data_IF_950808189713
#
_entry.id   IF_950808189713
#
_cell.length_a   1.000
_cell.length_b   1.000
_cell.length_c   1.000
_cell.angle_alpha   90.00
_cell.angle_beta   90.00
_cell.angle_gamma   90.00
#
_symmetry.space_group_name_H-M   'P 1'
#
loop_
_entity.id
_entity.type
_entity.pdbx_description
1 polymer ?
#
# COMPACT_ATOMS: atom_id res chain seq x y z
N UNK A 1 -23.11 -25.14 5.41
CA UNK A 1 -23.04 -23.62 4.92
C UNK A 1 -22.46 -22.72 5.91
N UNK A 2 -21.32 -22.25 5.13
CA UNK A 2 -20.41 -21.32 6.13
C UNK A 2 -20.89 -19.87 5.97
N UNK A 3 -21.55 -19.01 6.90
CA UNK A 3 -21.98 -18.13 6.66
C UNK A 3 -20.77 -16.74 5.72
N UNK A 4 -21.23 -16.04 4.78
CA UNK A 4 -20.45 -15.20 4.45
C UNK A 4 -20.06 -14.22 5.57
N UNK A 5 -18.60 -13.77 5.60
CA UNK A 5 -18.46 -12.50 6.26
C UNK A 5 -19.24 -11.25 5.76
N UNK A 6 -20.14 -11.00 6.15
CA UNK A 6 -20.84 -9.36 6.49
C UNK A 6 -20.14 -8.38 6.21
N UNK A 7 -19.80 -7.36 5.10
CA UNK A 7 -17.89 -6.78 5.26
C UNK A 7 -19.11 -5.18 4.54
N UNK A 8 -18.82 -4.42 5.11
CA UNK A 8 -18.83 -2.98 4.89
C UNK A 8 -17.80 -2.16 4.23
N UNK A 9 -18.00 -1.23 3.19
CA UNK A 9 -17.09 -0.38 2.89
C UNK A 9 -16.61 1.01 3.52
N UNK A 10 -15.73 1.64 4.10
CA UNK A 10 -16.01 3.14 4.79
C UNK A 10 -15.12 4.27 3.44
N UNK A 11 -15.68 5.05 3.05
CA UNK A 11 -15.42 5.80 2.03
C UNK A 11 -15.64 4.99 0.60
N UNK A 12 -16.29 6.02 -0.43
CA UNK A 12 -16.95 5.70 -1.29
C UNK A 12 -16.44 6.27 -2.60
N UNK A 13 -14.91 5.65 -2.78
CA UNK A 13 -14.28 6.41 -4.14
C UNK A 13 -13.85 5.66 -4.90
N UNK A 14 -13.05 6.12 -6.12
CA UNK A 14 -12.60 5.20 -7.51
C UNK A 14 -12.01 3.49 -6.78
N UNK A 15 -11.21 3.76 -6.29
CA UNK A 15 -10.55 2.46 -5.37
C UNK A 15 -11.79 1.48 -5.05
N UNK A 16 -12.92 2.16 -4.27
CA UNK A 16 -13.89 0.76 -3.85
C UNK A 16 -14.77 0.46 -4.56
N UNK A 17 -15.30 1.40 -5.46
CA UNK A 17 -15.82 1.40 -6.98
C UNK A 17 -15.00 0.28 -7.98
N UNK A 18 -13.88 0.65 -8.34
CA UNK A 18 -12.97 -0.34 -9.03
C UNK A 18 -12.77 -1.58 -8.68
N UNK A 19 -12.22 -1.94 -7.28
CA UNK A 19 -11.35 -2.85 -7.21
C UNK A 19 -12.26 -3.42 -6.04
N UNK A 20 -12.31 -2.95 -4.87
CA UNK A 20 -13.01 -3.28 -3.85
C UNK A 20 -14.42 -4.37 -4.21
N UNK A 21 -15.56 -3.67 -4.54
CA UNK A 21 -16.66 -4.13 -4.55
C UNK A 21 -16.55 -5.26 -5.79
N UNK A 22 -16.22 -5.31 -6.96
CA UNK A 22 -15.94 -6.69 -8.10
C UNK A 22 -15.20 -7.60 -7.09
N UNK A 23 -14.01 -7.14 -6.44
CA UNK A 23 -13.48 -8.26 -5.57
C UNK A 23 -14.23 -8.89 -4.37
N UNK A 24 -14.98 -8.17 -3.19
CA UNK A 24 -16.17 -8.86 -3.10
C UNK A 24 -17.21 -9.91 -3.72
N UNK A 25 -17.95 -8.98 -4.33
CA UNK A 25 -19.28 -9.53 -5.26
C UNK A 25 -18.11 -11.26 -5.88
N UNK A 26 -16.95 -10.97 -6.29
CA UNK A 26 -16.57 -12.10 -7.02
C UNK A 26 -16.56 -13.53 -6.05
N UNK A 27 -16.04 -13.12 -4.77
CA UNK A 27 -15.83 -13.75 -3.41
C UNK A 27 -16.93 -14.54 -2.66
N UNK A 28 -17.14 -15.92 -2.71
CA UNK A 28 -18.29 -16.46 -1.94
C UNK A 28 -17.95 -16.37 -0.25
N UNK A 29 -16.72 -16.17 -0.26
CA UNK A 29 -16.84 -16.07 1.77
C UNK A 29 -17.00 -14.38 2.28
N UNK A 30 -17.18 -13.63 1.50
CA UNK A 30 -18.00 -12.22 1.41
C UNK A 30 -19.46 -11.65 1.36
N UNK A 31 -19.99 -11.10 1.71
CA UNK A 31 -21.27 -10.22 1.26
C UNK A 31 -21.36 -8.64 1.63
N UNK A 32 -21.27 -7.98 0.45
CA UNK A 32 -21.33 -6.29 1.09
C UNK A 32 -22.47 -6.13 1.66
N UNK A 33 -22.22 -5.77 2.85
CA UNK A 33 -23.80 -5.30 3.58
C UNK A 33 -23.95 -3.80 3.94
N UNK A 34 -22.90 -3.46 2.98
CA UNK A 34 -23.02 -1.64 3.11
C UNK A 34 -22.34 -0.72 2.66
N UNK A 35 -22.45 0.28 2.74
CA UNK A 35 -21.48 1.32 2.03
C UNK A 35 -21.46 2.68 2.77
N UNK A 36 -20.04 3.25 3.00
CA UNK A 36 -20.62 4.60 3.49
C UNK A 36 -19.69 5.84 2.56
N UNK A 37 -20.62 6.72 1.92
CA UNK A 37 -20.27 7.50 1.58
C UNK A 37 -20.86 8.99 1.38
N UNK A 38 -20.13 9.91 1.65
CA UNK A 38 -20.29 11.51 1.76
C UNK A 38 -21.22 12.12 0.75
N UNK A 39 -21.00 10.98 -0.91
CA UNK A 39 -21.66 11.53 -1.87
C UNK A 39 -23.34 10.90 -1.88
N UNK A 40 -23.43 10.23 -0.90
CA UNK A 40 -24.83 8.98 -1.41
C UNK A 40 -24.43 8.14 -2.63
N UNK A 41 -23.09 7.98 -3.01
CA UNK A 41 -23.11 6.75 -4.25
C UNK A 41 -22.57 5.65 -3.61
N UNK A 42 -22.85 4.73 -4.05
CA UNK A 42 -22.45 3.58 -3.95
C UNK A 42 -23.68 2.41 -4.22
N UNK A 43 -23.05 0.85 -4.08
CA UNK A 43 -23.97 -0.29 -3.70
C UNK A 43 -24.97 -0.10 -2.54
N UNK A 44 -26.18 -0.42 -2.68
CA UNK A 44 -27.63 0.15 -1.41
C UNK A 44 -26.91 -1.29 -0.77
N UNK A 45 -27.36 -1.30 0.80
CA UNK A 45 -27.28 0.22 1.79
C UNK A 45 -26.11 1.14 1.19
N UNK A 46 -26.51 2.92 1.26
CA UNK A 46 -25.31 3.98 1.17
C UNK A 46 -25.59 4.87 2.67
N UNK A 47 -24.92 4.95 3.58
CA UNK A 47 -24.54 5.71 4.92
C UNK A 47 -23.69 6.94 4.14
N UNK A 48 -24.49 8.43 4.62
CA UNK A 48 -23.55 9.21 4.93
C UNK A 48 -22.88 9.06 5.94
N UNK A 49 -22.84 8.67 6.87
CA UNK A 49 -22.31 8.43 8.15
C UNK A 49 -22.01 7.02 8.42
N UNK A 50 -20.78 6.96 8.39
CA UNK A 50 -20.08 5.56 9.06
C UNK A 50 -20.49 5.21 10.21
N UNK A 51 -20.59 5.88 11.15
CA UNK A 51 -20.57 5.66 12.85
C UNK A 51 -22.31 5.05 12.66
N UNK A 52 -23.18 5.67 11.78
CA UNK A 52 -24.70 5.44 11.81
C UNK A 52 -25.04 3.78 10.95
N UNK A 53 -24.14 3.46 10.26
CA UNK A 53 -23.53 2.67 9.05
C UNK A 53 -23.49 1.43 10.15
N UNK A 54 -22.07 1.33 11.03
CA UNK A 54 -21.61 0.02 12.10
C UNK A 54 -23.00 0.05 13.30
N UNK A 55 -23.97 1.28 13.39
CA UNK A 55 -25.01 0.78 14.75
C UNK A 55 -26.18 0.20 13.71
N UNK A 56 -26.30 0.49 12.55
CA UNK A 56 -27.84 0.17 11.93
C UNK A 56 -27.45 -0.80 11.19
N UNK A 57 -26.50 -1.76 10.60
CA UNK A 57 -26.07 -2.60 10.12
C UNK A 57 -25.84 -4.24 10.97
N UNK A 58 -26.99 -5.02 11.06
CA UNK A 58 -27.18 -5.68 12.21
C UNK A 58 -25.89 -6.86 11.24
N UNK A 59 -25.68 -7.61 12.24
CA UNK A 59 -24.52 -8.81 11.96
C UNK A 59 -23.07 -8.10 10.89
N UNK A 60 -22.99 -7.28 10.93
CA UNK A 60 -22.10 -6.57 10.39
C UNK A 60 -20.47 -7.27 11.26
N UNK A 61 -19.26 -8.39 10.37
CA UNK A 61 -18.33 -8.64 10.69
C UNK A 61 -16.96 -8.14 10.24
N UNK A 62 -16.89 -7.54 9.41
CA UNK A 62 -15.69 -6.67 8.81
C UNK A 62 -15.94 -5.54 7.81
N UNK A 63 -14.70 -4.98 7.99
CA UNK A 63 -14.70 -3.33 7.45
C UNK A 63 -13.85 -3.30 6.41
N UNK A 64 -13.88 -3.16 5.51
CA UNK A 64 -12.69 -1.80 4.63
C UNK A 64 -12.65 -0.52 4.31
N UNK A 65 -11.62 0.01 4.85
CA UNK A 65 -11.30 1.34 4.90
C UNK A 65 -10.54 2.26 3.92
N UNK A 66 -11.83 2.68 3.14
CA UNK A 66 -11.21 2.98 1.97
C UNK A 66 -10.63 5.06 1.76
N UNK A 67 -11.16 5.31 3.02
CA UNK A 67 -10.68 6.66 3.09
C UNK A 67 -9.37 7.30 2.87
N UNK A 68 -9.22 8.56 2.41
CA UNK A 68 -8.26 8.97 3.08
C UNK A 68 -7.09 8.78 4.09
N UNK A 69 -5.47 8.51 4.40
CA UNK A 69 -4.85 7.92 5.06
C UNK A 69 -5.50 9.15 6.44
N UNK A 70 -5.64 10.30 6.54
CA UNK A 70 -5.58 10.71 7.94
C UNK A 70 -6.72 10.48 9.03
N UNK A 71 -8.18 10.46 8.38
CA UNK A 71 -9.32 10.13 9.37
C UNK A 71 -9.08 8.19 9.68
N UNK A 72 -8.04 7.93 8.89
CA UNK A 72 -8.33 6.16 9.23
C UNK A 72 -7.97 5.80 10.79
N UNK A 73 -7.08 6.59 11.21
CA UNK A 73 -6.64 5.98 12.78
C UNK A 73 -7.79 5.95 13.67
N UNK A 74 -8.68 7.60 13.61
CA UNK A 74 -9.92 7.45 14.41
C UNK A 74 -10.98 6.53 13.95
N UNK A 75 -11.35 6.05 12.85
CA UNK A 75 -12.17 5.27 11.62
C UNK A 75 -11.56 3.93 12.32
N UNK A 76 -10.46 2.99 12.35
CA UNK A 76 -10.09 1.83 12.54
C UNK A 76 -10.89 1.87 13.89
N UNK A 77 -10.17 2.47 14.91
CA UNK A 77 -10.07 2.64 16.57
C UNK A 77 -11.53 2.19 16.86
N UNK A 78 -12.91 3.31 16.11
CA UNK A 78 -14.25 3.04 16.66
C UNK A 78 -14.43 1.57 16.16
N UNK A 79 -14.28 1.26 14.79
CA UNK A 79 -14.46 -0.02 14.10
C UNK A 79 -13.71 -1.38 15.19
N UNK A 80 -12.67 -1.38 15.29
CA UNK A 80 -11.87 -1.98 15.99
C UNK A 80 -12.76 -2.17 17.80
N UNK A 81 -12.77 -1.40 18.23
CA UNK A 81 -13.56 -0.88 19.32
C UNK A 81 -15.35 -1.76 19.17
N UNK A 82 -15.59 -1.74 18.00
CA UNK A 82 -16.61 -2.37 17.72
C UNK A 82 -17.19 -3.77 17.42
N UNK A 83 -15.95 -4.91 17.69
CA UNK A 83 -15.49 -6.16 17.49
C UNK A 83 -15.30 -6.36 15.94
N UNK A 84 -15.11 -5.19 14.97
CA UNK A 84 -15.01 -5.37 13.56
C UNK A 84 -13.44 -5.67 13.38
N UNK A 85 -13.55 -6.75 12.27
CA UNK A 85 -12.32 -6.87 11.42
C UNK A 85 -12.14 -6.15 10.54
N UNK A 86 -10.72 -5.27 10.58
CA UNK A 86 -10.52 -4.17 9.54
C UNK A 86 -9.48 -4.56 8.36
N UNK A 87 -10.03 -4.30 7.25
CA UNK A 87 -8.94 -4.46 5.96
C UNK A 87 -8.48 -2.78 5.85
N UNK A 88 -7.35 -2.28 6.11
CA UNK A 88 -6.88 -0.81 5.91
C UNK A 88 -6.12 -0.72 4.47
N UNK A 89 -6.64 -0.07 3.68
CA UNK A 89 -6.02 0.82 1.99
C UNK A 89 -5.02 1.47 2.65
N UNK A 90 -3.80 1.07 1.68
CA UNK A 90 -2.31 2.01 1.71
C UNK A 90 -2.70 3.54 1.62
N UNK A 91 -1.65 4.08 2.02
CA UNK A 91 -1.13 4.45 2.85
C UNK A 91 -2.28 3.71 4.60
N UNK A 92 -1.81 2.93 5.32
CA UNK A 92 -3.03 2.16 6.60
C UNK A 92 -2.82 3.32 7.50
N UNK A 93 -2.21 4.55 7.70
CA UNK A 93 -2.27 5.86 8.24
C UNK A 93 -1.35 6.76 8.30
N UNK A 94 -1.00 7.96 8.29
CA UNK A 94 -0.25 9.33 8.30
C UNK A 94 1.08 8.70 9.02
N UNK A 95 1.16 7.80 10.86
CA UNK A 95 2.51 8.02 11.09
C UNK A 95 2.18 6.29 11.65
N UNK A 96 3.57 5.58 11.80
CA UNK A 96 3.80 4.43 12.14
C UNK A 96 3.55 4.15 13.60
N UNK A 97 3.70 5.16 14.32
CA UNK A 97 3.16 5.17 15.71
C UNK A 97 1.82 4.90 16.07
N UNK A 98 0.76 5.49 14.88
CA UNK A 98 -0.52 4.85 14.63
C UNK A 98 -1.07 3.69 14.47
N UNK A 99 -0.74 3.04 13.51
CA UNK A 99 -0.60 1.54 13.30
C UNK A 99 -0.11 0.82 13.80
N UNK A 100 0.98 0.91 15.01
CA UNK A 100 1.66 0.05 15.73
C UNK A 100 0.05 0.18 17.04
N UNK A 101 -0.21 1.56 17.16
CA UNK A 101 -1.18 1.41 18.34
C UNK A 101 -2.47 0.77 18.07
N UNK A 102 -2.97 0.94 16.92
CA UNK A 102 -3.83 0.05 16.34
C UNK A 102 -4.00 -1.40 16.30
N UNK A 103 -2.66 -1.93 16.15
CA UNK A 103 -2.29 -3.59 15.74
C UNK A 103 -2.30 -3.81 17.34
N UNK A 104 -1.70 -3.16 18.81
CA UNK A 104 -2.11 -3.49 19.72
C UNK A 104 -3.54 -3.80 20.27
N UNK A 105 -4.56 -2.52 19.48
CA UNK A 105 -5.87 -2.42 20.24
C UNK A 105 -6.93 -3.88 19.60
N UNK A 106 -6.16 -4.37 18.16
CA UNK A 106 -7.02 -4.85 17.29
C UNK A 106 -6.42 -6.80 18.16
N UNK A 107 -5.22 -6.95 18.78
CA UNK A 107 -4.42 -7.93 19.24
C UNK A 107 -5.44 -8.32 20.85
N UNK A 108 -5.61 -6.89 21.51
CA UNK A 108 -6.20 -6.83 22.79
C UNK A 108 -8.24 -7.17 22.25
N UNK A 109 -8.28 -6.99 21.66
CA UNK A 109 -9.85 -7.16 20.87
C UNK A 109 -10.42 -8.18 20.37
N UNK A 110 -9.35 -9.06 20.37
CA UNK A 110 -9.30 -10.41 19.36
C UNK A 110 -9.77 -10.02 17.78
N UNK A 111 -9.72 -8.87 17.34
CA UNK A 111 -10.36 -9.01 16.07
C UNK A 111 -8.83 -9.05 14.83
N UNK A 112 -9.23 -8.96 13.51
CA UNK A 112 -7.93 -9.25 12.41
C UNK A 112 -7.80 -7.44 12.06
N UNK A 113 -6.91 -7.46 12.03
CA UNK A 113 -5.97 -5.86 11.35
C UNK A 113 -5.32 -6.43 10.29
N UNK A 114 -5.78 -6.17 9.24
CA UNK A 114 -5.02 -6.09 7.92
C UNK A 114 -4.77 -4.88 7.06
N UNK A 115 -3.21 -4.24 6.89
CA UNK A 115 -2.64 -3.33 5.88
C UNK A 115 -2.19 -4.17 4.31
N UNK A 116 -3.33 -3.47 3.60
CA UNK A 116 -3.08 -4.25 2.42
C UNK A 116 -2.12 -3.03 1.65
N UNK A 117 -1.12 -4.09 1.34
CA UNK A 117 -0.10 -3.43 0.30
C UNK A 117 -0.41 -3.99 -1.29
N UNK A 118 -1.22 -3.31 -1.86
CA UNK A 118 -1.82 -3.83 -2.90
C UNK A 118 -1.23 -5.00 -3.89
N UNK A 119 0.42 -3.82 -3.97
CA UNK A 119 1.25 -4.24 -5.08
C UNK A 119 1.74 -5.68 -4.61
N UNK A 120 2.08 -5.25 -3.18
CA UNK A 120 2.88 -7.15 -3.19
C UNK A 120 2.25 -8.08 -3.25
N UNK A 121 0.54 -8.17 -3.70
CA UNK A 121 -0.29 -9.43 -3.91
C UNK A 121 -0.11 -9.73 -5.50
N UNK A 122 0.41 -8.93 -6.31
CA UNK A 122 0.59 -9.95 -7.50
C UNK A 122 1.57 -11.37 -7.63
N UNK A 123 1.10 -11.71 -8.30
CA UNK A 123 2.00 -13.77 -7.92
C UNK A 123 3.21 -13.29 -8.69
N UNK A 124 3.75 -12.62 -9.48
CA UNK A 124 5.05 -12.52 -10.10
C UNK A 124 5.85 -12.10 -8.97
N UNK A 125 5.17 -11.04 -7.66
CA UNK A 125 5.70 -10.45 -6.79
C UNK A 125 6.11 -11.65 -5.46
N UNK A 126 5.55 -12.83 -5.73
CA UNK A 126 5.89 -14.47 -4.79
C UNK A 126 7.05 -14.46 -5.84
N UNK A 127 7.01 -14.72 -6.82
CA UNK A 127 7.57 -15.79 -7.42
C UNK A 127 9.50 -14.93 -7.52
N UNK A 128 9.42 -13.56 -7.33
CA UNK A 128 10.23 -13.13 -7.43
C UNK A 128 10.70 -12.95 -5.85
N UNK A 129 10.10 -13.09 -4.77
CA UNK A 129 10.41 -13.13 -3.25
C UNK A 129 11.13 -14.54 -3.41
N UNK A 130 10.52 -15.47 -3.47
CA UNK A 130 11.19 -17.20 -3.42
C UNK A 130 12.46 -17.27 -4.63
N UNK A 131 12.72 -16.57 -5.36
CA UNK A 131 13.69 -15.97 -6.47
C UNK A 131 15.12 -15.84 -5.74
N UNK A 132 14.74 -15.06 -4.98
CA UNK A 132 15.79 -14.24 -3.94
C UNK A 132 15.93 -14.87 -2.60
N UNK A 133 15.05 -15.61 -2.03
CA UNK A 133 14.92 -16.16 -0.70
C UNK A 133 16.49 -16.10 -0.21
N UNK A 134 17.06 -16.38 0.90
CA UNK A 134 18.43 -16.53 1.40
C UNK A 134 19.22 -16.10 0.86
N UNK A 135 19.23 -15.33 -0.34
CA UNK A 135 20.86 -14.70 -1.10
C UNK A 135 20.79 -13.54 -0.51
N UNK A 136 22.23 -13.39 -0.96
CA UNK A 136 22.89 -11.84 -0.42
C UNK A 136 22.41 -11.17 -1.86
N UNK A 137 22.18 -9.73 -1.45
CA UNK A 137 22.20 -8.75 -2.76
C UNK A 137 23.21 -7.50 -2.89
N UNK A 138 23.71 -8.20 -4.49
CA UNK A 138 24.58 -7.51 -5.04
C UNK A 138 24.32 -6.13 -5.14
N UNK A 139 23.20 -5.75 -5.71
CA UNK A 139 22.53 -4.46 -6.23
C UNK A 139 21.20 -4.36 -6.24
N UNK A 140 20.13 -3.43 -5.92
CA UNK A 140 19.15 -2.98 -6.15
C UNK A 140 18.91 -1.80 -6.98
N UNK A 141 17.83 -1.16 -7.26
CA UNK A 141 17.45 -0.32 -8.08
C UNK A 141 16.66 -0.13 -8.22
N UNK A 142 15.40 0.52 -7.51
CA UNK A 142 13.89 1.05 -8.27
C UNK A 142 13.98 2.72 -9.07
N UNK A 143 12.98 2.07 -9.61
CA UNK A 143 12.52 3.52 -10.79
C UNK A 143 10.79 3.54 -10.48
N UNK A 144 10.73 4.56 -10.02
CA UNK A 144 9.13 4.80 -10.29
C UNK A 144 9.00 6.11 -10.35
N UNK A 145 8.85 6.15 -11.93
CA UNK A 145 8.39 7.46 -12.42
C UNK A 145 7.02 7.40 -13.20
N UNK A 146 6.92 9.08 -12.81
CA UNK A 146 5.32 8.77 -13.49
C UNK A 146 4.70 10.17 -13.21
N UNK A 147 3.39 10.94 -14.15
CA UNK A 147 3.00 12.16 -14.10
C UNK A 147 2.24 12.15 -12.86
N UNK A 148 1.78 13.25 -12.26
CA UNK A 148 1.13 13.89 -11.36
C UNK A 148 -0.11 14.29 -11.54
N UNK A 149 0.20 14.77 -13.11
CA UNK A 149 -1.34 15.54 -13.32
C UNK A 149 -2.25 14.43 -13.91
N UNK A 150 -1.77 13.12 -14.58
CA UNK A 150 -2.16 12.33 -15.26
C UNK A 150 -2.87 11.57 -14.06
N UNK A 151 -2.26 10.97 -12.93
CA UNK A 151 -2.50 9.94 -11.87
C UNK A 151 -3.35 10.45 -10.96
N UNK A 152 -3.21 12.00 -10.29
CA UNK A 152 -3.77 12.82 -9.28
C UNK A 152 -3.88 14.20 -9.74
N UNK A 153 -5.07 14.41 -10.67
CA UNK A 153 -5.48 15.29 -11.24
C UNK A 153 -6.19 16.13 -10.64
N UNK A 154 -6.36 17.50 -9.86
CA UNK A 154 -6.72 18.19 -9.35
C UNK A 154 -6.30 17.84 -7.82
N UNK A 155 -6.03 16.94 -7.09
CA UNK A 155 -5.91 16.62 -5.98
C UNK A 155 -4.97 17.36 -4.90
N UNK A 156 -5.34 18.23 -4.73
CA UNK A 156 -4.81 19.54 -3.87
C UNK A 156 -4.31 18.95 -1.97
N UNK A 157 -4.28 17.68 -1.33
CA UNK A 157 -4.36 17.08 -0.75
C UNK A 157 -2.91 16.12 -0.45
N UNK A 158 -2.70 15.78 -1.70
CA UNK A 158 -1.71 14.46 -2.31
C UNK A 158 0.22 16.10 -1.53
N UNK A 159 -0.45 17.62 -1.89
CA UNK A 159 0.58 18.36 -1.66
C UNK A 159 0.68 18.53 -0.06
N UNK A 160 -0.31 18.72 1.08
CA UNK A 160 -0.51 18.86 2.27
C UNK A 160 0.02 18.23 2.59
N UNK A 161 0.75 18.19 4.11
CA UNK A 161 1.08 17.64 5.64
C UNK A 161 0.17 16.39 5.35
N UNK A 162 0.86 14.87 5.65
CA UNK A 162 0.12 13.80 5.45
C UNK A 162 -0.39 13.05 4.19
N UNK A 163 -0.17 14.05 2.74
CA UNK A 163 -0.04 14.16 1.47
C UNK A 163 0.19 13.03 0.89
N UNK A 164 2.06 12.24 1.47
CA UNK A 164 2.80 11.60 1.12
C UNK A 164 4.37 12.44 0.19
N UNK A 165 2.94 13.11 -1.00
CA UNK A 165 3.44 13.54 -1.95
C UNK A 165 3.86 12.80 -3.29
N UNK A 166 5.42 12.70 -3.49
CA UNK A 166 6.10 11.06 -4.60
C UNK A 166 6.08 10.01 -3.75
N UNK A 167 5.94 10.13 -2.73
CA UNK A 167 5.56 8.63 -1.68
C UNK A 167 4.64 8.25 -1.47
N UNK A 168 3.37 9.04 -2.26
CA UNK A 168 1.88 8.09 -2.14
C UNK A 168 1.87 7.20 -3.23
N UNK A 169 2.40 7.35 -4.36
CA UNK A 169 2.83 6.03 -5.39
C UNK A 169 4.13 5.15 -4.81
N UNK A 170 4.95 5.99 -4.50
CA UNK A 170 6.19 5.04 -4.19
C UNK A 170 6.51 4.56 -3.17
N UNK A 171 5.60 4.06 -2.33
CA UNK A 171 5.28 3.42 -1.35
C UNK A 171 4.82 1.89 -1.85
N UNK A 172 4.39 2.05 -2.99
CA UNK A 172 4.01 0.59 -3.64
C UNK A 172 5.39 -0.51 -3.80
N UNK A 173 6.32 0.65 -4.62
CA UNK A 173 7.51 0.10 -4.73
C UNK A 173 8.36 -0.04 -3.89
N UNK A 174 7.88 0.55 -2.58
CA UNK A 174 8.99 0.13 -1.13
C UNK A 174 8.08 -1.40 -0.47
N UNK A 175 6.82 -1.38 -1.06
CA UNK A 175 5.93 -2.56 -0.35
C UNK A 175 6.46 -3.75 -0.86
N UNK A 176 6.57 -3.39 -2.78
CA UNK A 176 6.78 -4.50 -3.17
C UNK A 176 9.09 -5.02 -2.86
N UNK A 177 9.67 -4.31 -2.56
CA UNK A 177 11.02 -4.23 -2.43
C UNK A 177 11.37 -4.41 -1.03
N UNK A 178 10.50 -4.18 0.08
CA UNK A 178 10.49 -4.66 1.36
C UNK A 178 9.87 -6.36 1.68
N UNK A 179 9.16 -7.05 0.61
CA UNK A 179 8.92 -7.99 0.59
C UNK A 179 9.87 -8.92 0.06
N UNK A 180 10.13 -8.70 -1.15
CA UNK A 180 10.73 -9.80 -1.58
C UNK A 180 12.68 -9.36 -1.80
N UNK A 181 13.31 -8.13 -0.94
CA UNK A 181 14.35 -8.31 -0.27
C UNK A 181 14.75 -8.85 0.88
N UNK A 182 15.84 -10.11 0.73
CA UNK A 182 16.11 -11.19 1.72
C UNK A 182 16.27 -10.87 3.14
N UNK A 183 15.97 -9.53 3.90
CA UNK A 183 16.59 -9.11 5.18
C UNK A 183 15.50 -7.47 5.37
N UNK A 184 16.56 -7.13 6.37
CA UNK A 184 16.02 -5.31 6.34
C UNK A 184 16.68 -4.53 5.54
N UNK A 185 15.68 -3.65 4.95
CA UNK A 185 16.13 -2.61 4.19
C UNK A 185 15.96 -1.29 5.00
N UNK A 186 16.86 -0.18 4.86
CA UNK A 186 16.95 0.55 5.34
C UNK A 186 17.52 1.98 5.05
N UNK A 187 16.73 2.86 5.14
CA UNK A 187 16.98 4.65 4.93
C UNK A 187 18.79 4.76 4.93
N UNK A 188 19.76 5.30 4.26
CA UNK A 188 21.24 5.22 4.73
C UNK A 188 20.53 7.14 4.48
N UNK A 189 20.34 7.43 3.65
CA UNK A 189 19.89 9.14 2.98
C UNK A 189 19.07 8.99 1.98
N UNK A 190 18.29 10.35 2.16
CA UNK A 190 17.68 11.21 0.86
C UNK A 190 18.05 12.27 0.47
N UNK A 191 17.84 12.85 -0.81
CA UNK A 191 17.60 13.78 -0.93
C UNK A 191 16.01 14.24 -1.57
N UNK A 192 15.71 15.05 -1.08
CA UNK A 192 13.89 15.31 -1.44
C UNK A 192 13.47 16.78 -2.06
N UNK A 193 13.49 16.86 -3.64
CA UNK A 193 13.01 17.47 -4.25
C UNK A 193 11.03 17.79 -3.81
N UNK A 194 11.58 19.01 -3.24
CA UNK A 194 9.97 20.17 -2.48
C UNK A 194 9.77 21.13 -3.33
N UNK A 195 8.47 21.67 -4.36
CA UNK A 195 8.21 22.53 -4.72
C UNK A 195 8.13 23.71 -3.61
N UNK A 196 8.30 24.78 -4.06
CA UNK A 196 8.03 26.14 -3.07
C UNK A 196 6.77 26.36 -2.65
N UNK A 197 5.53 25.62 -3.71
CA UNK A 197 4.00 26.05 -3.00
C UNK A 197 3.73 24.59 -2.58
N UNK A 198 4.88 23.88 -2.29
CA UNK A 198 4.12 22.41 -1.40
C UNK A 198 4.59 22.45 -0.43
N UNK A 199 4.17 21.25 0.68
CA UNK A 199 4.61 20.59 2.03
C UNK A 199 5.29 19.53 1.44
N UNK A 200 5.02 18.22 0.89
CA UNK A 200 5.97 17.20 0.24
C UNK A 200 6.71 17.43 -0.97
N UNK A 201 7.84 16.02 -0.91
CA UNK A 201 8.35 16.09 -2.14
C UNK A 201 7.36 15.60 -3.52
N UNK A 202 8.04 16.05 -4.80
CA UNK A 202 7.78 16.02 -5.88
C UNK A 202 8.51 14.86 -6.67
N UNK A 203 9.95 14.42 -6.02
CA UNK A 203 11.03 13.70 -6.25
C UNK A 203 11.83 13.10 -5.20
N UNK A 204 12.23 11.99 -5.03
CA UNK A 204 13.39 11.58 -4.00
C UNK A 204 14.11 11.08 -4.53
N UNK A 205 15.59 11.03 -4.70
CA UNK A 205 16.74 10.20 -4.62
C UNK A 205 17.40 9.33 -3.46
N UNK A 206 17.31 8.50 -3.24
CA UNK A 206 17.25 7.61 -2.00
C UNK A 206 18.26 6.01 -1.92
N UNK A 207 19.07 6.18 -1.12
CA UNK A 207 20.25 5.34 -1.11
C UNK A 207 20.07 4.15 0.42
N UNK A 208 19.85 3.13 0.54
CA UNK A 208 19.20 2.31 1.01
C UNK A 208 20.89 1.59 1.68
N UNK A 209 20.66 0.92 2.29
CA UNK A 209 21.51 -0.33 3.41
C UNK A 209 20.82 -1.02 3.82
N UNK A 210 21.85 -2.70 3.28
CA UNK A 210 21.40 -3.67 4.18
C UNK A 210 22.19 -4.47 4.43
N UNK A 211 22.69 -5.13 5.81
CA UNK A 211 23.45 -6.20 6.19
C UNK A 211 23.67 -7.52 5.24
N UNK A 212 22.55 -7.48 4.54
CA UNK A 212 22.24 -8.47 3.63
C UNK A 212 22.83 -8.18 2.22
N UNK A 213 23.26 -7.00 2.17
CA UNK A 213 23.41 -6.49 0.26
C UNK A 213 25.67 -6.30 0.50
N UNK A 214 25.82 -6.48 -0.16
CA UNK A 214 27.30 -5.89 -0.64
C UNK A 214 27.50 -4.46 -1.39
N UNK A 215 26.79 -4.18 -2.09
CA UNK A 215 26.73 -2.86 -2.94
C UNK A 215 25.35 -2.65 -2.85
N UNK A 216 25.38 -1.47 -3.97
CA UNK A 216 24.36 -0.03 -3.99
C UNK A 216 23.30 -0.88 -4.15
N UNK A 217 22.09 0.31 -3.34
CA UNK A 217 20.58 -0.05 -2.85
C UNK A 217 20.38 1.27 -3.36
N UNK A 218 19.33 1.38 -4.55
CA UNK A 218 19.09 2.84 -4.86
C UNK A 218 17.50 3.19 -4.99
N UNK A 219 16.99 4.38 -5.11
CA UNK A 219 15.49 4.47 -5.39
C UNK A 219 15.40 5.62 -6.32
N UNK A 220 15.01 5.81 -6.95
CA UNK A 220 14.41 7.42 -7.28
C UNK A 220 12.64 7.35 -7.93
N UNK A 221 12.50 8.05 -7.34
CA UNK A 221 11.03 8.62 -7.38
C UNK A 221 10.94 9.52 -8.11
N UNK A 222 9.68 10.21 -9.05
CA UNK A 222 9.90 11.17 -9.68
C UNK A 222 8.82 11.42 -9.99
N UNK A 223 8.04 12.26 -10.26
CA UNK A 223 6.34 12.82 -10.92
C UNK A 223 6.17 13.37 -11.42
N UNK A 224 7.56 13.92 -12.06
CA UNK A 224 7.27 15.00 -13.49
C UNK A 224 7.43 14.29 -14.35
N UNK A 225 7.37 13.15 -14.63
CA UNK A 225 7.42 12.29 -16.26
C UNK A 225 6.13 12.04 -16.80
N UNK A 226 5.81 12.94 -17.48
CA UNK A 226 4.69 13.32 -18.02
C UNK A 226 4.43 12.11 -19.53
N UNK A 227 5.94 12.01 -20.08
CA UNK A 227 6.43 11.12 -20.87
C UNK A 227 7.58 9.91 -20.22
N UNK A 228 7.83 8.53 -20.76
CA UNK A 228 8.93 7.53 -20.33
C UNK A 228 8.44 7.22 -18.75
N UNK A 229 7.16 6.99 -18.39
CA UNK A 229 6.32 6.56 -16.92
C UNK A 229 7.10 5.34 -16.85
N UNK A 230 7.51 4.99 -15.34
CA UNK A 230 8.62 3.91 -15.25
C UNK A 230 8.19 3.01 -14.21
N UNK A 231 7.91 2.13 -14.18
CA UNK A 231 7.63 1.42 -12.81
C UNK A 231 8.53 -0.09 -12.88
N UNK A 232 9.69 0.14 -12.15
CA UNK A 232 10.71 -0.86 -12.22
C UNK A 232 11.50 -1.14 -10.95
N UNK A 233 11.39 -2.42 -11.15
CA UNK A 233 12.70 -2.73 -9.57
C UNK A 233 13.60 -3.78 -10.38
N UNK A 234 14.70 -3.59 -9.85
CA UNK A 234 15.56 -4.70 -10.44
C UNK A 234 16.72 -4.98 -8.67
N UNK A 235 16.92 -6.26 -9.01
CA UNK A 235 17.60 -7.09 -8.24
C UNK A 235 19.25 -8.16 -8.56
N UNK A 236 20.07 -7.69 -8.24
CA UNK A 236 20.83 -8.34 -8.64
C UNK A 236 21.56 -9.48 -7.32
N UNK A 237 21.59 -10.21 -7.12
CA UNK A 237 21.90 -11.62 -6.30
C UNK A 237 23.50 -11.75 -6.56
N UNK A 238 24.31 -12.14 -5.29
CA UNK A 238 25.48 -12.32 -5.29
C UNK A 238 26.27 -13.34 -6.10
N UNK A 239 25.48 -14.35 -6.35
CA UNK A 239 25.00 -15.80 -7.26
C UNK A 239 25.55 -15.03 -8.20
N UNK A 240 24.58 -14.40 -9.04
CA UNK A 240 24.14 -14.31 -10.24
C UNK A 240 22.83 -14.26 -10.92
N UNK A 241 21.99 -14.54 -9.87
CA UNK A 241 20.33 -14.57 -9.99
C UNK A 241 20.39 -13.28 -10.34
N UNK A 242 19.72 -12.81 -10.88
CA UNK A 242 18.54 -11.34 -11.43
C UNK A 242 17.31 -11.29 -11.40
N UNK A 243 16.70 -10.66 -11.07
CA UNK A 243 15.21 -10.43 -10.97
C UNK A 243 14.94 -9.17 -11.16
N UNK A 244 14.10 -8.62 -12.39
CA UNK A 244 13.53 -8.11 -12.58
C UNK A 244 12.10 -7.74 -12.76
N UNK A 245 11.16 -6.64 -11.85
CA UNK A 245 9.81 -6.48 -12.05
C UNK A 245 9.49 -5.25 -12.66
N UNK A 246 8.65 -5.16 -13.75
CA UNK A 246 8.48 -4.15 -14.47
C UNK A 246 6.89 -3.86 -14.28
N UNK A 247 5.97 -2.55 -14.88
CA UNK A 247 4.40 -2.39 -14.84
C UNK A 247 4.04 -2.52 -13.30
N UNK A 248 5.15 -1.94 -12.10
CA UNK A 248 4.51 -2.38 -10.75
C UNK A 248 4.54 -3.54 -10.35
N UNK A 249 5.13 -4.50 -10.81
CA UNK A 249 4.98 -5.89 -10.38
C UNK A 249 4.22 -6.62 -11.27
N UNK A 250 3.48 -5.94 -12.17
CA UNK A 250 2.80 -6.99 -12.98
C UNK A 250 3.39 -7.88 -14.14
N UNK A 251 5.00 -7.57 -14.22
CA UNK A 251 5.34 -8.53 -14.87
C UNK A 251 7.32 -8.78 -13.98
N UNK A 252 7.20 -9.91 -14.46
CA UNK A 252 8.76 -10.68 -14.05
C UNK A 252 9.42 -11.49 -15.31
N UNK A 253 10.88 -10.48 -14.75
CA UNK A 253 12.05 -11.14 -15.52
C UNK A 253 13.13 -12.02 -14.55
N UNK A 254 13.09 -13.37 -15.14
CA UNK A 254 14.45 -14.04 -13.86
C UNK A 254 15.48 -14.02 -15.06
N UNK A 255 16.94 -13.61 -14.65
CA UNK A 255 17.90 -14.31 -15.33
C UNK A 255 17.93 -13.46 -16.52
N UNK A 256 17.06 -12.27 -17.06
CA UNK A 256 16.72 -11.59 -18.15
C UNK A 256 15.68 -12.58 -19.28
N UNK A 257 15.08 -13.42 -18.80
CA UNK A 257 13.91 -13.97 -19.83
C UNK A 257 12.51 -13.77 -18.72
N UNK A 258 11.81 -13.44 -19.69
CA UNK A 258 9.81 -13.13 -19.04
C UNK A 258 9.34 -14.43 -18.58
N UNK A 259 9.38 -14.29 -17.32
CA UNK A 259 9.06 -15.60 -16.59
C UNK A 259 7.29 -15.20 -16.17
N UNK A 260 6.88 -14.27 -15.78
CA UNK A 260 5.32 -14.22 -16.29
C UNK A 260 5.01 -12.72 -15.99
N UNK A 261 3.39 -12.85 -16.72
CA UNK A 261 3.53 -11.33 -17.17
C UNK A 261 1.93 -11.44 -16.96
N UNK A 262 1.39 -12.79 -16.22
CA UNK A 262 0.01 -13.51 -16.05
C UNK A 262 -0.68 -11.95 -14.60
N UNK A 263 -1.73 -10.94 -15.01
CA UNK A 263 -2.57 -10.30 -14.10
C UNK A 263 -3.59 -11.56 -13.88
N UNK A 264 -3.42 -11.29 -12.16
CA UNK A 264 -4.10 -12.32 -11.91
C UNK A 264 -5.23 -11.66 -10.95
N UNK A 265 -4.87 -9.92 -10.90
CA UNK A 265 -5.70 -9.14 -9.66
C UNK A 265 -4.89 -8.79 -8.79
N UNK A 266 -4.57 -8.06 -8.00
CA UNK A 266 -4.29 -8.12 -6.64
C UNK A 266 -5.42 -8.17 -5.37
N UNK A 267 -6.69 -7.29 -5.78
CA UNK A 267 -7.62 -7.05 -4.53
C UNK A 267 -8.22 -8.80 -4.34
N UNK A 268 -8.10 -9.50 -5.55
CA UNK A 268 -8.65 -10.50 -5.22
C UNK A 268 -8.08 -11.77 -4.23
N UNK A 269 -6.87 -11.52 -4.38
CA UNK A 269 -5.63 -12.24 -3.45
C UNK A 269 -6.09 -11.47 -2.15
N UNK A 270 -6.05 -10.61 -1.96
CA UNK A 270 -6.02 -9.28 -0.64
C UNK A 270 -7.88 -9.95 0.18
N UNK A 271 -8.93 -10.11 -0.78
CA UNK A 271 -9.95 -10.25 -0.22
C UNK A 271 -9.59 -12.02 0.47
N UNK A 272 -9.06 -13.20 -0.31
CA UNK A 272 -8.79 -14.57 -0.28
C UNK A 272 -8.05 -14.60 1.35
N UNK A 273 -6.85 -13.34 1.02
CA UNK A 273 -5.97 -13.42 2.01
C UNK A 273 -6.31 -12.72 4.12
N UNK A 274 -7.60 -11.97 3.70
CA UNK A 274 -8.18 -11.34 4.75
C UNK A 274 -9.48 -12.13 5.58
N UNK A 275 -9.86 -13.39 4.74
CA UNK A 275 -10.85 -14.20 5.16
C UNK A 275 -9.89 -15.37 5.86
N UNK A 276 -8.80 -15.62 5.36
CA UNK A 276 -7.80 -16.83 5.82
C UNK A 276 -7.17 -16.32 7.31
N UNK A 277 -6.94 -14.87 7.14
CA UNK A 277 -6.71 -13.78 8.63
C UNK A 277 -7.50 -13.90 9.63
N UNK A 278 -9.00 -13.80 9.14
CA UNK A 278 -10.08 -14.01 9.95
C UNK A 278 -10.33 -15.29 10.90
N UNK A 279 -10.10 -16.64 9.65
CA UNK A 279 -10.36 -17.62 10.10
C UNK A 279 -9.36 -18.21 11.15
N UNK A 280 -8.37 -18.03 10.95
CA UNK A 280 -7.45 -18.33 11.32
C UNK A 280 -7.02 -17.26 12.94
N UNK A 281 -7.81 -15.84 13.04
CA UNK A 281 -7.63 -15.31 14.53
C UNK A 281 -6.14 -14.72 14.48
N UNK A 282 -6.08 -14.09 12.99
CA UNK A 282 -4.56 -13.39 12.70
C UNK A 282 -4.66 -12.20 12.12
N UNK A 283 -3.82 -10.93 12.87
CA UNK A 283 -3.61 -10.03 11.92
C UNK A 283 -2.04 -10.15 11.04
N UNK A 284 -2.14 -9.00 9.88
CA UNK A 284 -1.07 -9.04 9.08
C UNK A 284 -0.81 -7.50 9.25
N UNK A 285 -0.15 -7.26 10.00
CA UNK A 285 0.15 -5.68 9.96
C UNK A 285 1.79 -5.28 9.90
N UNK A 286 1.96 -5.35 8.10
CA UNK A 286 3.13 -4.68 7.79
C UNK A 286 3.53 -3.43 7.94
N UNK A 287 4.30 -2.88 8.55
CA UNK A 287 4.30 -1.56 8.49
C UNK A 287 6.12 -0.79 7.75
N UNK A 288 6.46 -1.84 7.03
CA UNK A 288 7.89 -1.82 6.69
C UNK A 288 8.13 -0.85 5.75
N UNK A 289 6.82 -0.32 4.73
CA UNK A 289 7.23 0.43 3.57
C UNK A 289 6.84 1.73 4.45
N UNK A 290 6.13 1.59 5.44
CA UNK A 290 5.67 2.76 5.91
C UNK A 290 6.69 3.81 6.72
N UNK A 291 7.68 2.75 7.34
CA UNK A 291 8.77 3.38 7.81
C UNK A 291 9.76 3.53 6.89
N UNK A 292 10.04 3.08 6.07
CA UNK A 292 10.70 3.62 4.97
C UNK A 292 10.46 5.17 4.31
N UNK A 293 9.36 5.57 4.30
CA UNK A 293 8.55 6.63 3.73
C UNK A 293 9.12 7.68 5.17
N UNK A 294 8.76 7.30 6.47
CA UNK A 294 9.26 8.11 7.74
C UNK A 294 10.47 8.30 7.64
N UNK A 295 11.49 7.40 7.15
CA UNK A 295 12.79 7.52 7.20
C UNK A 295 13.70 8.43 6.30
N UNK A 296 13.14 8.14 5.31
CA UNK A 296 13.32 9.63 4.32
C UNK A 296 12.80 10.78 4.18
N UNK A 297 11.77 10.86 5.13
CA UNK A 297 11.55 12.08 5.51
C UNK A 297 12.00 12.80 6.38
N UNK A 298 12.16 11.62 7.95
CA UNK A 298 13.33 12.42 9.08
C UNK A 298 14.79 12.31 8.12
N UNK A 299 15.27 11.50 7.83
CA UNK A 299 16.45 11.64 7.50
C UNK A 299 17.14 12.51 6.04
N UNK A 300 15.66 12.51 5.23
CA UNK A 300 16.53 12.74 4.06
C UNK A 300 16.23 14.80 3.97
N UNK A 301 17.44 15.08 2.98
CA UNK A 301 17.64 16.68 2.98
C UNK A 301 16.79 16.84 1.80
N UNK A 302 16.00 18.21 2.44
CA UNK A 302 15.25 18.99 1.53
C UNK A 302 15.94 19.98 0.36
N UNK A 303 15.53 19.78 -1.00
CA UNK A 303 15.80 20.73 -1.74
C UNK A 303 14.47 21.80 -2.34
N UNK A 304 14.77 22.70 -2.21
CA UNK A 304 13.43 23.68 -2.93
C UNK A 304 13.67 23.35 -4.72
N UNK A 305 12.65 23.43 -5.19
CA UNK A 305 12.69 23.29 -6.72
C UNK A 305 11.75 24.10 -7.20
N UNK A 306 11.29 24.58 -8.31
CA UNK A 306 10.18 25.28 -8.74
C UNK A 306 8.77 24.33 -8.59
N UNK A 307 7.71 25.94 -8.06
CA UNK A 307 6.42 25.68 -7.96
C UNK A 307 5.90 24.52 -8.94
N UNK A 308 5.28 23.64 -8.43
CA UNK A 308 3.98 22.77 -9.30
C UNK A 308 2.54 23.46 -9.14
N UNK A 309 2.66 23.29 -10.20
CA UNK A 309 1.07 23.38 -11.15
C UNK A 309 -0.19 22.67 -10.49
N UNK A 310 -0.63 23.22 -9.41
CA UNK A 310 -1.51 22.07 -8.27
C UNK A 310 -3.35 22.17 -9.07
#
# INVERSE_FOLDING_TARGET
MIQPIRIAILGFGKIAEDQHVPSIAANPKFELAAVSSRSGQGPQPVFADWREMIRKVEGLDAVAITTPPSPRYDIARECILADLHCLLEKPPTDGTSEIADRDILAQERGVTLFTTWHAQHHSTVDAAERALAGKRIRSMKILWHEDVHKWHPGQKWIWEPSGFGVFDPGINAFSIATKIFPGALLVRDATLSVPENAQTPIAAEINFYSPQAEGPLTASLDWRRSKDEEWTIELEATDGTKVRLEEGGAKLYLNGTLHSDEWSGEYPHIYERFADLIDDHRSHVDVAPLRLVADCLLAGRRRTVEPVTM
#
